data_IF_788827498668
#
_entry.id   IF_788827498668
#
_cell.length_a   1.000
_cell.length_b   1.000
_cell.length_c   1.000
_cell.angle_alpha   90.00
_cell.angle_beta   90.00
_cell.angle_gamma   90.00
#
_symmetry.space_group_name_H-M   'P 1'
#
loop_
_entity.id
_entity.type
_entity.pdbx_description
1 polymer ?
#
# COMPACT_ATOMS: atom_id res chain seq x y z
N UNK A 1 15.57 11.92 17.76
CA UNK A 1 15.46 10.17 17.96
C UNK A 1 17.34 10.54 17.48
N UNK A 2 17.66 9.75 18.22
CA UNK A 2 19.53 9.52 18.01
C UNK A 2 19.24 8.04 17.48
N UNK A 3 20.69 7.25 16.41
CA UNK A 3 20.41 6.15 15.88
C UNK A 3 20.45 5.05 16.79
N UNK A 4 21.40 5.12 17.48
CA UNK A 4 21.81 4.21 18.38
C UNK A 4 20.22 3.60 19.14
N UNK A 5 19.07 4.55 18.98
CA UNK A 5 18.23 4.19 19.71
C UNK A 5 17.06 3.80 18.59
N UNK A 6 17.45 3.52 17.51
CA UNK A 6 16.45 3.64 16.17
C UNK A 6 16.64 2.43 15.32
N UNK A 7 15.62 1.75 15.02
CA UNK A 7 15.93 0.67 13.96
C UNK A 7 15.74 0.99 12.44
N UNK A 8 17.08 0.68 12.07
CA UNK A 8 17.82 1.28 10.36
C UNK A 8 18.40 0.33 9.72
N UNK A 9 17.94 -0.82 9.21
CA UNK A 9 18.97 -2.16 8.74
C UNK A 9 19.06 -2.04 7.78
N UNK A 10 20.70 -0.36 7.76
CA UNK A 10 20.93 -0.60 6.44
C UNK A 10 21.78 -1.92 5.48
N UNK A 11 21.71 -1.89 4.35
CA UNK A 11 22.73 -2.87 3.62
C UNK A 11 23.85 -2.51 2.88
N UNK A 12 24.88 -3.62 2.93
CA UNK A 12 25.95 -2.67 1.96
C UNK A 12 26.16 -3.12 1.17
N UNK A 13 25.74 -4.17 0.66
CA UNK A 13 25.64 -5.19 -0.93
C UNK A 13 24.07 -4.42 -1.22
N UNK A 14 23.91 -4.05 -3.24
CA UNK A 14 22.86 -4.01 -3.36
C UNK A 14 21.64 -5.38 -3.86
N UNK A 15 20.89 -5.67 -3.12
CA UNK A 15 19.90 -6.87 -3.57
C UNK A 15 19.74 -7.59 -4.94
N UNK A 16 20.00 -8.27 -5.37
CA UNK A 16 20.27 -8.85 -6.59
C UNK A 16 18.68 -8.64 -7.51
N UNK A 17 17.77 -9.08 -6.94
CA UNK A 17 16.21 -8.70 -7.00
C UNK A 17 16.00 -7.13 -7.23
N UNK A 18 16.27 -6.20 -7.28
CA UNK A 18 16.16 -4.84 -7.38
C UNK A 18 16.82 -4.59 -8.28
N UNK A 19 16.33 -4.08 -9.90
CA UNK A 19 16.41 -3.93 -10.95
C UNK A 19 16.69 -2.56 -10.81
N UNK A 20 15.94 -1.80 -10.59
CA UNK A 20 16.17 -0.16 -10.66
C UNK A 20 16.54 0.36 -9.40
N UNK A 21 16.92 2.07 -9.73
CA UNK A 21 17.75 2.43 -9.12
C UNK A 21 17.16 2.47 -7.61
N UNK A 22 15.52 3.54 -7.46
CA UNK A 22 15.05 3.43 -6.63
C UNK A 22 14.44 2.16 -5.37
N UNK A 23 14.53 1.26 -6.17
CA UNK A 23 14.32 -0.14 -5.48
C UNK A 23 15.34 -0.68 -4.59
N UNK A 24 16.91 -0.34 -5.11
CA UNK A 24 17.58 -0.83 -4.99
C UNK A 24 18.40 0.49 -3.85
N UNK A 25 18.18 1.35 -4.18
CA UNK A 25 18.09 2.37 -2.82
C UNK A 25 17.48 2.15 -1.30
N UNK A 26 16.23 2.10 -2.03
CA UNK A 26 14.78 2.05 -0.52
C UNK A 26 15.30 0.56 0.25
N UNK A 27 15.91 -0.45 -0.08
CA UNK A 27 16.50 -1.64 0.52
C UNK A 27 17.64 -1.18 1.00
N UNK A 28 18.40 -0.56 0.48
CA UNK A 28 19.92 -0.42 1.09
C UNK A 28 19.76 0.66 2.33
N UNK A 29 19.15 1.92 1.86
CA UNK A 29 18.57 2.47 3.30
C UNK A 29 17.58 1.89 4.26
N UNK A 30 17.67 0.90 3.84
CA UNK A 30 16.25 0.44 5.60
C UNK A 30 14.83 0.85 5.18
N UNK A 31 14.40 1.87 4.30
CA UNK A 31 13.27 1.87 4.21
C UNK A 31 12.43 1.14 3.95
N UNK A 32 12.37 -0.03 3.04
CA UNK A 32 11.30 -0.75 2.79
C UNK A 32 11.84 -2.24 2.97
N UNK A 33 10.91 -3.58 3.20
CA UNK A 33 11.37 -5.09 3.30
C UNK A 33 10.22 -5.75 2.66
N UNK A 34 10.66 -6.64 1.59
CA UNK A 34 9.76 -7.29 1.02
C UNK A 34 9.31 -8.23 1.94
N UNK A 35 8.05 -8.69 1.84
CA UNK A 35 7.14 -9.69 2.54
C UNK A 35 7.36 -10.69 1.41
N UNK A 36 6.66 -10.56 0.41
CA UNK A 36 6.23 -11.60 -0.75
C UNK A 36 6.31 -10.43 -1.83
N UNK A 37 5.88 -11.05 -3.70
CA UNK A 37 5.91 -10.46 -4.25
C UNK A 37 5.17 -9.13 -4.56
N UNK A 38 5.36 -8.01 -4.93
CA UNK A 38 4.63 -6.90 -4.90
C UNK A 38 4.32 -5.96 -2.88
N UNK A 39 4.27 -6.86 -2.04
CA UNK A 39 4.28 -7.13 -0.61
C UNK A 39 5.57 -6.30 0.40
N UNK A 40 5.07 -5.31 0.72
CA UNK A 40 6.54 -4.49 1.34
C UNK A 40 5.96 -4.04 3.10
N UNK A 41 6.98 -4.44 3.79
CA UNK A 41 6.46 -3.77 4.91
C UNK A 41 7.73 -2.76 5.37
N UNK A 42 7.12 -1.24 5.74
CA UNK A 42 7.51 -0.14 5.67
C UNK A 42 8.78 0.12 6.84
N UNK A 43 9.70 -0.01 7.01
CA UNK A 43 10.47 0.55 7.77
C UNK A 43 10.38 1.41 8.08
N UNK A 44 11.17 2.19 9.13
CA UNK A 44 10.71 3.42 10.53
C UNK A 44 10.74 4.65 9.30
N UNK A 45 12.46 4.51 9.11
CA UNK A 45 12.62 5.18 8.01
C UNK A 45 11.47 5.53 6.70
N UNK A 46 11.18 4.61 6.21
CA UNK A 46 10.25 4.61 4.98
C UNK A 46 9.23 5.03 5.39
N UNK A 47 8.32 4.70 6.24
CA UNK A 47 7.05 5.14 7.06
C UNK A 47 7.25 6.42 7.11
N UNK A 48 8.07 7.16 8.07
CA UNK A 48 8.37 8.53 8.15
C UNK A 48 8.19 9.75 6.57
N UNK A 49 8.61 8.98 5.89
CA UNK A 49 8.85 9.58 4.54
C UNK A 49 7.64 9.36 4.00
N UNK A 50 6.64 8.38 3.91
CA UNK A 50 5.64 7.70 3.40
C UNK A 50 4.15 9.30 4.10
N UNK A 51 4.13 9.27 5.80
CA UNK A 51 3.72 10.07 6.36
C UNK A 51 3.64 11.52 5.47
N UNK A 52 5.09 11.64 5.26
CA UNK A 52 5.05 13.47 5.02
C UNK A 52 4.53 13.34 4.07
N UNK A 53 4.67 12.88 2.84
CA UNK A 53 4.35 12.43 1.33
C UNK A 53 2.11 12.45 1.63
N UNK A 54 1.70 11.79 2.36
CA UNK A 54 0.44 11.85 2.59
C UNK A 54 0.21 13.16 2.93
N UNK A 55 0.62 13.75 4.16
CA UNK A 55 0.64 14.89 4.63
C UNK A 55 0.54 16.28 4.04
N UNK A 56 1.22 16.04 2.90
CA UNK A 56 1.05 17.10 2.18
C UNK A 56 -0.05 16.55 0.84
N UNK A 57 -0.14 15.59 0.77
CA UNK A 57 -1.60 15.22 -0.39
C UNK A 57 -2.92 15.85 0.54
N UNK A 58 -3.15 15.35 1.95
CA UNK A 58 -4.32 15.55 2.78
C UNK A 58 -4.22 17.69 2.40
N UNK A 59 -3.50 17.87 2.85
CA UNK A 59 -3.18 19.49 3.06
C UNK A 59 -3.82 19.82 1.88
N UNK A 60 -3.44 19.75 0.51
CA UNK A 60 -3.96 20.24 -0.53
C UNK A 60 -5.10 19.93 -1.07
N UNK A 61 -5.63 18.58 -0.45
CA UNK A 61 -6.70 18.42 -0.83
C UNK A 61 -8.02 19.23 0.14
N UNK A 62 -8.05 19.30 1.55
CA UNK A 62 -7.88 20.07 1.98
C UNK A 62 -8.23 21.55 1.82
N UNK A 63 -7.52 22.08 1.13
CA UNK A 63 -7.11 23.76 0.74
C UNK A 63 -8.05 23.48 -0.48
N UNK A 64 -8.34 22.48 -1.05
CA UNK A 64 -9.19 22.52 -1.99
C UNK A 64 -10.75 21.95 -1.77
N UNK A 65 -10.61 21.96 -0.47
CA UNK A 65 -12.40 21.58 0.00
C UNK A 65 -13.24 20.61 -0.16
N UNK A 66 -11.98 19.41 -0.67
CA UNK A 66 -12.58 17.79 -0.28
C UNK A 66 -12.49 17.76 1.04
N UNK A 67 -13.17 16.71 1.74
CA UNK A 67 -13.52 16.07 3.08
C UNK A 67 -13.43 14.88 2.66
N UNK A 68 -12.11 14.53 3.66
CA UNK A 68 -11.61 13.16 3.63
C UNK A 68 -12.67 12.36 4.81
N UNK A 69 -12.56 11.02 4.28
CA UNK A 69 -13.23 9.38 5.29
C UNK A 69 -12.11 8.27 4.58
N UNK A 70 -12.28 7.72 5.69
CA UNK A 70 -11.67 6.02 5.05
C UNK A 70 -12.42 5.28 5.53
N UNK A 71 -12.56 4.01 4.09
CA UNK A 71 -13.45 3.18 3.73
C UNK A 71 -12.73 1.53 3.63
N UNK A 72 -13.59 0.66 4.28
CA UNK A 72 -13.35 -0.49 4.06
C UNK A 72 -12.01 -1.15 3.22
N UNK A 73 -11.14 -1.66 3.91
CA UNK A 73 -10.47 -2.32 2.53
C UNK A 73 -10.80 -3.66 1.78
N UNK A 74 -11.81 -4.35 2.58
CA UNK A 74 -12.52 -5.50 1.86
C UNK A 74 -14.02 -4.78 1.57
N UNK A 75 -14.47 -4.85 0.20
CA UNK A 75 -15.87 -5.06 -0.27
C UNK A 75 -16.56 -6.09 -0.25
N UNK A 76 -18.07 -5.50 -0.28
CA UNK A 76 -18.78 -7.30 -0.79
C UNK A 76 -18.79 -6.67 -2.69
N UNK A 77 -18.77 -8.21 -3.10
CA UNK A 77 -18.75 -8.43 -4.19
C UNK A 77 -20.09 -8.10 -4.95
N UNK A 78 -21.22 -7.61 -4.23
CA UNK A 78 -22.55 -7.56 -4.73
C UNK A 78 -22.78 -6.11 -5.14
N UNK A 79 -21.93 -5.10 -4.27
CA UNK A 79 -21.51 -3.96 -5.13
C UNK A 79 -20.93 -3.38 -6.20
N UNK A 80 -20.03 -4.33 -6.19
CA UNK A 80 -19.39 -4.62 -8.07
C UNK A 80 -19.77 -5.07 -8.99
N UNK A 81 -21.11 -6.23 -8.71
CA UNK A 81 -22.21 -6.55 -9.74
C UNK A 81 -22.89 -5.53 -10.05
N UNK A 82 -23.58 -4.93 -9.17
CA UNK A 82 -24.50 -3.79 -9.51
C UNK A 82 -24.03 -2.63 -10.61
N UNK A 83 -22.60 -2.35 -10.54
CA UNK A 83 -22.08 -1.58 -11.47
C UNK A 83 -21.30 -2.34 -12.68
N UNK A 84 -21.70 -3.64 -12.70
CA UNK A 84 -21.17 -5.15 -13.97
C UNK A 84 -19.56 -4.83 -13.58
N UNK A 85 -18.70 -3.99 -12.93
CA UNK A 85 -17.37 -4.37 -12.79
C UNK A 85 -16.51 -5.44 -12.19
N UNK A 86 -17.49 -6.34 -11.38
CA UNK A 86 -16.83 -7.07 -11.04
C UNK A 86 -16.13 -8.11 -11.84
N UNK A 87 -16.68 -8.71 -12.38
CA UNK A 87 -16.16 -9.31 -13.81
C UNK A 87 -15.32 -8.93 -15.07
N UNK A 88 -15.94 -7.76 -15.62
CA UNK A 88 -14.52 -6.87 -16.07
C UNK A 88 -13.48 -6.41 -15.63
N UNK A 89 -13.23 -6.42 -14.42
CA UNK A 89 -11.73 -5.94 -13.72
C UNK A 89 -10.98 -7.39 -13.78
N UNK A 90 -11.71 -8.54 -14.24
CA UNK A 90 -10.60 -9.71 -14.17
C UNK A 90 -9.46 -10.15 -13.48
N UNK A 91 -8.43 -10.53 -13.78
CA UNK A 91 -7.68 -11.78 -12.65
C UNK A 91 -7.00 -10.26 -11.84
N UNK A 92 -6.81 -9.05 -12.35
CA UNK A 92 -5.94 -8.65 -11.29
C UNK A 92 -7.06 -8.12 -9.57
N UNK A 93 -8.18 -8.51 -9.98
CA UNK A 93 -9.16 -8.25 -8.78
C UNK A 93 -8.66 -9.28 -7.76
N UNK A 94 -8.58 -9.23 -6.61
CA UNK A 94 -8.34 -10.28 -5.56
C UNK A 94 -9.69 -10.93 -4.75
N UNK A 95 -9.83 -11.51 -5.25
CA UNK A 95 -11.53 -12.15 -4.50
C UNK A 95 -11.34 -13.35 -3.70
N UNK A 96 -12.22 -12.83 -2.64
CA UNK A 96 -11.72 -13.78 -1.15
C UNK A 96 -13.29 -14.17 -0.66
N UNK A 97 -13.25 -15.55 -0.08
CA UNK A 97 -14.41 -15.89 0.04
C UNK A 97 -14.85 -16.20 1.58
N UNK A 98 -15.37 -15.46 2.88
CA UNK A 98 -15.33 -15.72 4.18
C UNK A 98 -16.13 -17.05 4.31
N UNK A 99 -15.99 -16.96 5.86
CA UNK A 99 -16.20 -18.82 6.77
C UNK A 99 -18.29 -18.59 6.42
N UNK A 100 -18.54 -17.70 5.63
CA UNK A 100 -19.99 -17.86 5.67
C UNK A 100 -20.19 -18.14 4.12
N UNK A 101 -19.33 -18.43 3.02
CA UNK A 101 -19.61 -18.35 1.52
C UNK A 101 -19.76 -17.35 1.15
N UNK A 102 -19.72 -15.65 1.85
CA UNK A 102 -19.94 -14.41 0.98
C UNK A 102 -18.97 -14.34 -0.12
N UNK A 103 -19.30 -13.64 -0.90
CA UNK A 103 -17.96 -12.90 -1.92
C UNK A 103 -17.81 -11.45 -1.40
N UNK A 104 -16.37 -11.53 -1.36
CA UNK A 104 -15.86 -10.20 -0.97
C UNK A 104 -14.62 -9.97 -2.24
N UNK A 105 -13.78 -8.94 -1.61
CA UNK A 105 -12.61 -8.52 -2.89
C UNK A 105 -11.84 -7.52 -1.61
N UNK A 106 -10.60 -7.59 -2.38
CA UNK A 106 -10.35 -6.58 -1.33
C UNK A 106 -9.78 -5.47 -2.27
N UNK A 107 -10.40 -4.32 -2.50
CA UNK A 107 -10.84 -3.36 -3.03
C UNK A 107 -9.49 -2.39 -3.86
N UNK A 108 -9.49 -2.71 -5.38
CA UNK A 108 -8.65 -2.00 -5.77
C UNK A 108 -8.62 -0.67 -6.11
N UNK A 109 -9.78 -0.35 -5.98
CA UNK A 109 -10.33 1.11 -5.92
C UNK A 109 -11.48 1.23 -5.53
N UNK A 110 -12.19 2.66 -5.70
CA UNK A 110 -13.53 3.08 -4.60
C UNK A 110 -14.42 3.97 -5.24
N UNK A 111 -14.91 4.22 -6.28
CA UNK A 111 -15.54 4.44 -7.25
C UNK A 111 -17.03 4.59 -6.90
#
# INVERSE_FOLDING_TARGET
MRLSNYFLPTLRETPAEAEIVSHRLMLRAGLIRQESAGIYAWMPLGLRVLRKIEQVVREEQDRAGAIELLMPTIQSADLWRESGRYDDYGKEMLRIQDRHERDMLFGPTNE
#
